data_IF_298275373036
#
_entry.id   IF_298275373036
#
_cell.length_a   1.000
_cell.length_b   1.000
_cell.length_c   1.000
_cell.angle_alpha   90.00
_cell.angle_beta   90.00
_cell.angle_gamma   90.00
#
_symmetry.space_group_name_H-M   'P 1'
#
loop_
_entity.id
_entity.type
_entity.pdbx_description
1 polymer ?
#
# COMPACT_ATOMS: atom_id res chain seq x y z
N UNK A 1 -20.32 3.50 9.61
CA UNK A 1 -19.95 2.33 8.98
C UNK A 1 -18.56 2.54 9.01
N UNK A 2 -18.12 1.10 9.66
CA UNK A 2 -16.99 0.87 10.87
C UNK A 2 -15.77 0.60 9.61
N UNK A 3 -14.50 1.37 9.64
CA UNK A 3 -13.28 1.64 8.51
C UNK A 3 -13.07 0.35 9.12
N UNK A 4 -12.75 -0.38 7.65
CA UNK A 4 -12.69 -1.66 7.76
C UNK A 4 -10.96 -1.81 8.41
N UNK A 5 -10.53 -2.39 9.54
CA UNK A 5 -9.68 -2.74 10.42
C UNK A 5 -8.22 -3.21 9.30
N UNK A 6 -7.68 -2.16 9.40
CA UNK A 6 -6.06 -2.07 8.41
C UNK A 6 -5.21 -3.08 9.27
N UNK A 7 -4.38 -3.51 10.75
CA UNK A 7 -4.44 -3.78 11.43
C UNK A 7 -3.63 -4.91 11.13
N UNK A 8 -4.31 -6.05 10.62
CA UNK A 8 -4.24 -7.34 10.16
C UNK A 8 -3.88 -8.01 8.53
N UNK A 9 -4.41 -6.56 7.85
CA UNK A 9 -4.34 -7.05 5.99
C UNK A 9 -3.36 -7.16 5.66
N UNK A 10 -2.54 -7.97 5.35
CA UNK A 10 -1.10 -7.89 4.59
C UNK A 10 -0.92 -8.63 2.75
N UNK A 11 -0.60 -8.48 2.57
CA UNK A 11 -0.48 -9.04 0.71
C UNK A 11 1.16 -9.92 1.26
N UNK A 12 0.79 -10.99 0.74
CA UNK A 12 1.70 -12.12 0.39
C UNK A 12 2.86 -12.37 -0.58
N UNK A 13 3.90 -12.00 -0.70
CA UNK A 13 4.91 -12.41 -1.64
C UNK A 13 5.30 -13.43 -2.16
N UNK A 14 5.32 -14.23 -2.73
CA UNK A 14 5.82 -15.17 -2.86
C UNK A 14 6.64 -15.54 -3.89
N UNK A 15 8.15 -15.45 -3.87
CA UNK A 15 9.18 -15.83 -5.12
C UNK A 15 10.42 -16.33 -4.55
N UNK A 16 11.19 -17.62 -5.38
CA UNK A 16 12.43 -18.20 -5.14
C UNK A 16 13.46 -17.19 -4.78
N UNK A 17 13.73 -16.17 -5.33
CA UNK A 17 14.57 -15.29 -5.59
C UNK A 17 14.56 -13.98 -4.90
N UNK A 18 15.25 -14.48 -3.85
CA UNK A 18 15.48 -13.23 -2.88
C UNK A 18 15.58 -11.46 -3.01
N UNK A 19 16.55 -11.16 -4.21
CA UNK A 19 15.97 -9.98 -4.86
C UNK A 19 14.87 -9.48 -5.46
N UNK A 20 14.24 -10.05 -5.98
CA UNK A 20 13.17 -9.82 -6.91
C UNK A 20 11.71 -10.37 -5.88
N UNK A 21 11.90 -10.66 -4.83
CA UNK A 21 11.19 -11.13 -3.78
C UNK A 21 11.16 -9.64 -3.14
N UNK A 22 12.44 -9.02 -2.60
CA UNK A 22 12.38 -8.05 -1.99
C UNK A 22 12.23 -7.11 -2.70
N UNK A 23 12.38 -6.74 -3.74
CA UNK A 23 12.25 -5.36 -4.96
C UNK A 23 10.38 -6.11 -4.92
N UNK A 24 9.93 -6.62 -5.23
CA UNK A 24 8.19 -6.57 -5.16
C UNK A 24 7.53 -5.80 -3.50
N UNK A 25 8.69 -6.58 -2.38
CA UNK A 25 7.78 -6.25 -1.04
C UNK A 25 8.26 -4.52 -0.84
N UNK A 26 9.19 -4.08 -1.31
CA UNK A 26 9.75 -2.91 -0.80
C UNK A 26 8.12 -1.69 -1.86
N UNK A 27 8.03 -2.19 -3.44
CA UNK A 27 6.76 -1.32 -4.00
C UNK A 27 5.67 -1.43 -3.65
N UNK A 28 5.58 -2.61 -2.73
CA UNK A 28 4.24 -2.85 -2.14
C UNK A 28 4.15 -2.27 -0.53
N UNK A 29 5.41 -2.05 0.14
CA UNK A 29 5.56 -1.22 1.09
C UNK A 29 5.40 0.46 0.94
N UNK A 30 5.76 0.73 0.14
CA UNK A 30 5.94 2.26 -0.98
C UNK A 30 4.61 2.53 -1.03
N UNK A 31 3.40 1.83 -1.84
CA UNK A 31 2.33 2.20 -1.52
C UNK A 31 1.71 1.89 -0.66
N UNK A 32 1.95 1.48 0.50
CA UNK A 32 1.09 1.53 1.86
C UNK A 32 0.74 0.61 2.08
N UNK A 33 1.16 -0.91 1.51
CA UNK A 33 0.91 -2.03 2.04
C UNK A 33 1.38 -2.84 2.97
N UNK A 34 1.11 -3.67 3.46
CA UNK A 34 1.53 -4.15 4.74
C UNK A 34 1.95 -5.48 3.98
N UNK A 35 3.33 -6.01 4.12
CA UNK A 35 3.59 -7.18 3.62
C UNK A 35 4.06 -8.29 4.17
N UNK A 36 3.88 -9.51 4.15
CA UNK A 36 5.06 -10.71 4.34
C UNK A 36 5.11 -11.47 2.98
N UNK A 37 6.37 -12.02 3.33
CA UNK A 37 7.22 -12.84 2.32
C UNK A 37 8.09 -14.47 2.55
N UNK A 38 7.80 -14.92 1.33
CA UNK A 38 7.75 -16.67 1.91
C UNK A 38 8.60 -16.83 0.22
N UNK A 39 9.59 -17.28 0.51
CA UNK A 39 10.56 -17.92 -0.33
C UNK A 39 9.90 -19.27 -1.19
N UNK A 40 9.29 -19.90 -0.87
CA UNK A 40 8.61 -21.10 -1.81
C UNK A 40 6.63 -20.87 -1.74
N UNK A 41 6.27 -22.10 -2.31
CA UNK A 41 4.73 -22.08 -1.92
C UNK A 41 4.33 -22.92 -0.77
N UNK A 42 5.76 -23.99 -0.20
CA UNK A 42 4.92 -24.49 1.43
C UNK A 42 5.16 -23.50 2.50
N UNK A 43 6.09 -22.65 2.29
CA UNK A 43 6.39 -21.25 3.05
C UNK A 43 5.57 -20.74 3.28
N UNK A 44 4.79 -20.26 1.99
CA UNK A 44 3.70 -19.30 1.51
C UNK A 44 2.11 -19.71 2.57
N UNK A 45 2.03 -21.11 2.20
CA UNK A 45 0.63 -21.86 3.13
C UNK A 45 0.88 -21.82 4.44
N UNK A 46 2.27 -22.01 5.19
CA UNK A 46 2.10 -21.81 6.59
C UNK A 46 1.79 -20.86 6.92
N UNK A 47 2.33 -19.59 6.46
CA UNK A 47 1.83 -18.12 7.05
C UNK A 47 0.66 -17.83 6.67
N UNK A 48 0.04 -18.30 5.55
CA UNK A 48 -1.63 -18.45 5.45
C UNK A 48 -2.26 -19.11 6.33
N UNK A 49 -2.06 -19.90 6.81
CA UNK A 49 -2.63 -20.81 7.82
C UNK A 49 -2.77 -20.26 9.10
N UNK A 50 -1.71 -19.11 9.72
CA UNK A 50 -1.85 -18.19 10.65
C UNK A 50 -2.83 -17.51 10.19
N UNK A 51 -2.99 -16.63 9.49
CA UNK A 51 -3.68 -15.51 9.34
C UNK A 51 -3.70 -15.42 7.29
N UNK A 52 -4.73 -15.44 6.51
CA UNK A 52 -5.22 -15.29 5.35
C UNK A 52 -4.86 -14.22 5.12
N UNK A 53 -4.29 -14.09 3.94
CA UNK A 53 -3.63 -12.76 3.33
C UNK A 53 -4.61 -11.91 2.40
N UNK A 54 -4.76 -10.67 2.31
CA UNK A 54 -5.98 -10.45 1.36
C UNK A 54 -5.42 -10.44 -0.09
N UNK A 55 -4.52 -10.68 0.02
CA UNK A 55 -3.92 -11.27 -1.52
C UNK A 55 -2.37 -12.00 -1.86
N UNK A 56 -2.20 -12.70 -2.67
CA UNK A 56 -1.07 -12.94 -2.67
C UNK A 56 -0.12 -12.63 -4.20
N UNK A 57 0.94 -12.31 -4.02
CA UNK A 57 1.48 -11.47 -5.26
C UNK A 57 2.89 -13.09 -5.47
N UNK A 58 2.82 -13.89 -6.90
CA UNK A 58 3.90 -14.89 -6.72
C UNK A 58 4.21 -14.86 -8.30
N UNK A 59 5.91 -15.11 -8.35
CA UNK A 59 6.12 -15.41 -9.30
C UNK A 59 5.65 -16.58 -10.26
N UNK A 60 5.19 -16.41 -11.25
CA UNK A 60 4.90 -17.35 -12.42
C UNK A 60 5.70 -18.47 -12.47
N UNK A 61 5.15 -19.92 -13.03
CA UNK A 61 5.59 -20.85 -13.58
C UNK A 61 4.97 -22.33 -12.38
N UNK A 62 5.96 -23.12 -12.32
CA UNK A 62 5.37 -24.43 -11.94
C UNK A 62 4.77 -24.42 -10.38
N UNK A 63 6.00 -23.57 -9.69
CA UNK A 63 6.14 -23.79 -8.34
C UNK A 63 4.51 -22.17 -7.81
N UNK A 64 4.14 -21.52 -8.76
CA UNK A 64 3.18 -20.66 -8.49
C UNK A 64 2.19 -21.25 -9.09
N UNK A 65 1.93 -21.82 -10.39
CA UNK A 65 0.60 -22.75 -10.27
C UNK A 65 -0.14 -23.61 -9.38
N UNK A 66 0.92 -24.52 -8.54
CA UNK A 66 1.37 -25.53 -7.81
C UNK A 66 0.65 -25.08 -6.48
N UNK A 67 0.93 -23.47 -6.23
CA UNK A 67 0.19 -22.82 -5.04
C UNK A 67 -0.71 -22.20 -4.94
N UNK A 68 -1.09 -21.74 -6.45
CA UNK A 68 -2.53 -21.56 -6.88
C UNK A 68 -3.51 -22.95 -7.08
N UNK A 69 -2.75 -23.96 -7.06
CA UNK A 69 -3.78 -25.10 -6.87
C UNK A 69 -4.48 -25.50 -5.40
N UNK A 70 -3.18 -25.53 -4.56
CA UNK A 70 -3.38 -25.42 -3.11
C UNK A 70 -4.59 -24.23 -2.44
N UNK A 71 -3.93 -23.50 -2.63
CA UNK A 71 -5.24 -22.00 -2.22
C UNK A 71 -6.53 -22.38 -2.88
N UNK A 72 -6.72 -22.83 -4.05
CA UNK A 72 -8.43 -22.92 -4.64
C UNK A 72 -9.16 -24.33 -3.90
N UNK A 73 -7.93 -25.29 -3.61
CA UNK A 73 -8.62 -26.38 -2.96
C UNK A 73 -8.80 -26.13 -1.30
N UNK A 74 -8.35 -25.11 -0.65
CA UNK A 74 -8.72 -24.90 0.72
C UNK A 74 -9.90 -23.98 0.64
N UNK A 75 -11.21 -24.25 1.06
CA UNK A 75 -11.28 -23.60 1.48
C UNK A 75 -11.82 -21.73 1.91
N UNK A 76 -10.68 -22.35 2.88
CA UNK A 76 -10.63 -20.80 3.60
C UNK A 76 -9.24 -19.33 2.65
N UNK A 77 -8.89 -19.83 2.04
CA UNK A 77 -8.13 -19.14 1.01
C UNK A 77 -8.62 -18.90 -0.46
N UNK A 78 -9.82 -19.90 -1.15
CA UNK A 78 -10.53 -20.13 -2.18
C UNK A 78 -10.22 -18.86 -3.03
N UNK A 79 -11.08 -17.85 -2.14
CA UNK A 79 -11.14 -16.08 -3.11
C UNK A 79 -10.02 -15.13 -2.36
N UNK A 80 -9.08 -15.98 -2.24
CA UNK A 80 -7.95 -15.29 -1.53
C UNK A 80 -7.48 -14.70 -3.62
N UNK A 81 -6.80 -13.09 -3.76
CA UNK A 81 -6.70 -13.00 -5.53
C UNK A 81 -5.79 -13.57 -5.44
N UNK A 82 -5.16 -14.07 -6.17
CA UNK A 82 -3.60 -13.91 -7.05
C UNK A 82 -2.91 -13.33 -8.16
N UNK A 83 -2.24 -12.48 -7.97
CA UNK A 83 -1.23 -11.54 -9.20
C UNK A 83 0.26 -12.47 -9.61
N UNK A 84 0.14 -12.71 -10.49
CA UNK A 84 1.29 -13.14 -10.48
C UNK A 84 2.22 -12.63 -11.67
N UNK A 85 3.13 -12.70 -11.29
CA UNK A 85 4.67 -12.23 -12.32
C UNK A 85 5.94 -12.97 -13.02
N UNK A 86 5.32 -12.84 -13.96
CA UNK A 86 6.49 -13.64 -15.10
C UNK A 86 7.17 -12.61 -15.88
N UNK A 87 8.76 -13.60 -15.95
CA UNK A 87 9.83 -12.84 -16.78
C UNK A 87 9.50 -12.89 -18.32
N UNK A 88 8.72 -13.55 -18.87
CA UNK A 88 8.23 -13.32 -20.29
C UNK A 88 6.83 -13.18 -20.37
N UNK A 89 6.60 -12.74 -21.39
CA UNK A 89 4.81 -12.85 -21.69
C UNK A 89 4.64 -14.21 -21.97
N UNK A 90 3.61 -14.45 -21.35
CA UNK A 90 2.68 -15.93 -21.57
C UNK A 90 1.19 -15.84 -22.07
N UNK A 91 1.29 -16.12 -23.41
CA UNK A 91 -0.23 -16.03 -23.51
C UNK A 91 -0.92 -17.14 -23.37
N UNK A 92 -0.68 -18.28 -22.67
CA UNK A 92 -1.48 -19.35 -21.83
C UNK A 92 -2.04 -18.82 -20.52
N UNK A 93 -0.75 -17.78 -19.80
CA UNK A 93 -1.18 -17.75 -18.30
C UNK A 93 -2.28 -16.20 -18.18
N UNK A 94 -2.20 -15.66 -19.58
CA UNK A 94 -2.99 -14.53 -19.73
C UNK A 94 -4.41 -14.65 -19.62
N UNK A 95 -4.59 -16.60 -20.99
CA UNK A 95 -5.48 -16.50 -21.09
C UNK A 95 -6.72 -17.23 -19.84
N UNK A 96 -5.63 -17.55 -19.05
CA UNK A 96 -6.09 -18.14 -17.39
C UNK A 96 -6.55 -17.18 -16.48
N UNK A 97 -5.84 -16.59 -16.73
CA UNK A 97 -6.41 -14.79 -16.08
C UNK A 97 -7.59 -14.11 -16.39
N UNK A 98 -7.94 -14.18 -18.08
CA UNK A 98 -9.03 -13.98 -18.66
C UNK A 98 -10.55 -15.21 -18.29
N UNK A 99 -10.38 -16.01 -17.57
CA UNK A 99 -11.09 -17.43 -17.67
C UNK A 99 -11.15 -17.19 -16.21
N UNK A 100 -10.20 -16.20 -15.23
CA UNK A 100 -10.68 -15.91 -14.00
C UNK A 100 -10.32 -16.86 -12.66
N UNK A 101 -9.04 -17.53 -13.17
CA UNK A 101 -8.98 -18.86 -12.54
C UNK A 101 -7.48 -17.56 -11.47
N UNK A 102 -7.60 -17.00 -11.89
CA UNK A 102 -6.54 -16.10 -11.07
C UNK A 102 -6.79 -14.38 -11.14
N UNK A 103 -6.10 -13.40 -10.27
CA UNK A 103 -6.67 -12.07 -10.94
C UNK A 103 -5.92 -11.13 -11.97
N UNK A 104 -4.37 -11.50 -11.98
CA UNK A 104 -3.75 -10.62 -13.34
C UNK A 104 -2.40 -11.07 -13.42
N UNK A 105 -1.92 -11.03 -14.70
CA UNK A 105 -0.33 -11.44 -14.89
C UNK A 105 0.29 -10.15 -15.25
N UNK A 106 1.44 -9.86 -14.69
CA UNK A 106 2.70 -8.73 -14.83
C UNK A 106 3.66 -8.91 -15.58
N UNK A 107 4.24 -8.27 -16.35
CA UNK A 107 5.76 -8.82 -16.51
C UNK A 107 6.85 -7.93 -15.32
N UNK A 108 7.95 -8.99 -15.06
CA UNK A 108 9.25 -8.87 -14.78
C UNK A 108 10.09 -7.64 -15.83
N UNK A 109 10.71 -6.33 -14.80
CA UNK A 109 10.35 -6.03 -13.53
C UNK A 109 9.25 -5.38 -13.88
N UNK A 110 9.23 -5.73 -12.16
CA UNK A 110 7.41 -4.90 -11.93
C UNK A 110 7.44 -3.53 -12.09
N UNK A 111 6.34 -2.41 -12.92
CA UNK A 111 5.88 -1.23 -12.68
C UNK A 111 5.00 -1.25 -11.48
N UNK A 112 5.30 -0.05 -10.90
CA UNK A 112 4.56 0.13 -9.53
C UNK A 112 3.13 0.80 -9.70
N UNK A 113 2.92 1.22 -10.89
CA UNK A 113 1.68 2.18 -11.11
C UNK A 113 0.86 0.47 -11.46
N UNK A 114 1.64 -0.34 -12.51
CA UNK A 114 0.83 -1.74 -12.63
C UNK A 114 0.24 -1.93 -11.57
N UNK A 115 1.30 -2.81 -10.93
CA UNK A 115 0.65 -3.64 -9.77
C UNK A 115 0.10 -2.55 -8.62
N UNK A 116 -0.01 -1.24 -8.57
CA UNK A 116 -1.22 -0.77 -7.94
C UNK A 116 -2.31 -0.18 -8.11
N UNK A 117 -2.52 -0.63 -9.59
CA UNK A 117 -3.63 -0.45 -10.46
C UNK A 117 -4.63 -1.36 -10.35
N UNK A 118 -3.56 -3.31 -10.30
CA UNK A 118 -4.13 -4.34 -10.42
C UNK A 118 -4.49 -4.80 -8.95
N UNK A 119 -4.11 -4.05 -7.63
CA UNK A 119 -4.17 -4.27 -6.43
C UNK A 119 -5.37 -3.59 -6.14
N UNK A 120 -5.43 -2.77 -6.66
CA UNK A 120 -6.61 -1.63 -6.70
C UNK A 120 -8.31 -2.39 -6.87
N UNK A 121 -7.94 -2.84 -8.25
CA UNK A 121 -8.58 -3.67 -9.26
C UNK A 121 -9.32 -4.74 -8.04
N UNK A 122 -8.63 -5.54 -7.47
CA UNK A 122 -9.29 -6.78 -7.27
C UNK A 122 -8.62 -7.03 -5.82
N UNK A 123 -8.06 -6.33 -4.67
CA UNK A 123 -7.62 -6.17 -3.48
C UNK A 123 -8.92 -5.14 -2.87
N UNK A 124 -9.19 -4.22 -3.19
CA UNK A 124 -9.93 -2.89 -2.35
C UNK A 124 -11.54 -3.14 -2.59
N UNK A 125 -11.92 -3.45 -2.05
CA UNK A 125 -13.81 -3.62 -2.04
C UNK A 125 -14.05 -1.90 -2.15
N UNK A 126 -14.14 -1.12 -3.09
CA UNK A 126 -13.39 0.41 -3.95
C UNK A 126 -12.56 0.63 -3.80
N UNK A 127 -12.14 0.75 -5.22
CA UNK A 127 -11.15 1.29 -5.87
C UNK A 127 -10.78 2.73 -5.30
N UNK A 128 -8.88 2.89 -4.53
CA UNK A 128 -9.01 4.05 -4.00
C UNK A 128 -8.72 5.17 -5.60
N UNK A 129 -9.21 6.12 -5.71
CA UNK A 129 -9.33 6.93 -7.16
C UNK A 129 -7.51 7.95 -6.96
N UNK A 130 -6.89 7.67 -5.89
CA UNK A 130 -5.15 8.29 -5.48
C UNK A 130 -4.56 7.31 -4.79
N UNK A 131 -3.11 7.20 -5.03
CA UNK A 131 -2.06 6.61 -4.76
C UNK A 131 -1.83 6.85 -3.51
N UNK A 132 -1.89 6.39 -2.67
CA UNK A 132 -1.13 6.06 -1.37
C UNK A 132 0.30 6.07 -0.98
N UNK A 133 0.99 6.66 -0.59
CA UNK A 133 2.77 6.34 -0.44
C UNK A 133 3.13 6.41 0.97
N UNK A 134 3.91 5.79 1.58
CA UNK A 134 4.20 5.64 2.84
C UNK A 134 5.91 6.64 2.89
N UNK A 135 5.58 7.53 3.62
CA UNK A 135 6.82 8.89 3.85
C UNK A 135 7.20 8.93 5.28
N UNK A 136 8.06 10.15 5.39
CA UNK A 136 8.25 10.37 7.02
C UNK A 136 8.84 11.87 6.57
N UNK A 137 8.08 12.39 6.02
CA UNK A 137 7.63 14.05 5.73
C UNK A 137 7.12 14.72 6.90
N UNK A 138 8.24 15.98 7.67
CA UNK A 138 8.05 16.66 8.25
C UNK A 138 6.88 17.79 8.32
N UNK A 139 5.87 17.65 9.35
CA UNK A 139 4.57 18.06 9.32
C UNK A 139 4.47 19.07 10.64
N UNK A 140 3.87 20.21 10.72
CA UNK A 140 3.46 20.94 12.05
C UNK A 140 1.92 21.18 11.56
N UNK A 141 1.00 20.79 12.76
CA UNK A 141 -0.06 21.88 13.00
C UNK A 141 0.03 23.05 13.34
N UNK A 142 -0.24 24.23 12.99
CA UNK A 142 0.10 25.30 13.17
C UNK A 142 -0.71 26.07 14.30
N UNK A 143 -2.20 25.60 14.95
CA UNK A 143 -2.43 25.60 16.22
C UNK A 143 -2.06 25.12 17.17
N UNK A 144 -0.97 24.06 17.16
CA UNK A 144 -0.52 23.09 18.07
C UNK A 144 0.52 24.20 18.99
N UNK A 145 0.81 24.01 20.21
CA UNK A 145 1.82 24.89 20.90
C UNK A 145 3.17 24.12 20.91
N UNK A 146 4.07 24.74 20.40
CA UNK A 146 5.35 24.07 20.39
C UNK A 146 5.96 23.42 19.03
N UNK A 147 7.40 22.73 19.02
CA UNK A 147 8.31 22.27 18.25
C UNK A 147 7.71 20.61 18.38
N UNK A 148 6.49 20.63 17.64
CA UNK A 148 6.39 18.81 17.81
C UNK A 148 7.04 18.42 16.64
N UNK A 149 7.91 17.24 16.61
CA UNK A 149 8.77 16.54 15.68
C UNK A 149 7.77 15.45 14.90
N UNK A 150 6.83 16.29 14.35
CA UNK A 150 5.60 14.98 13.66
C UNK A 150 5.68 15.01 12.43
N UNK A 151 4.72 14.12 11.89
CA UNK A 151 5.58 13.26 10.74
C UNK A 151 3.94 13.07 10.10
N UNK A 152 4.06 13.45 8.33
CA UNK A 152 2.99 12.68 7.60
C UNK A 152 3.76 11.37 6.97
N UNK A 153 3.49 10.06 7.88
CA UNK A 153 3.63 8.65 7.25
C UNK A 153 3.08 8.02 6.46
N UNK A 154 1.70 8.46 5.71
CA UNK A 154 1.48 8.63 4.77
C UNK A 154 0.39 9.23 3.86
N UNK A 155 0.63 9.61 2.24
CA UNK A 155 0.67 10.78 1.89
C UNK A 155 -0.16 10.37 0.39
N UNK A 156 -1.11 11.12 -0.16
CA UNK A 156 -2.13 10.93 -1.23
C UNK A 156 -2.04 12.43 -1.60
N UNK A 157 -2.83 12.43 -2.82
CA UNK A 157 -3.44 13.62 -3.54
C UNK A 157 -4.37 14.49 -2.91
N UNK A 158 -5.46 14.01 -2.21
CA UNK A 158 -6.03 14.73 -1.37
C UNK A 158 -6.21 14.54 -0.04
N UNK A 159 -4.96 13.65 0.66
CA UNK A 159 -4.86 13.40 2.40
C UNK A 159 -3.87 12.84 3.02
N UNK A 160 -3.66 12.58 3.90
CA UNK A 160 -2.40 12.26 4.88
C UNK A 160 -2.84 11.85 6.18
N UNK A 161 -2.02 10.89 6.65
CA UNK A 161 -1.93 10.54 8.12
C UNK A 161 -0.73 11.01 8.28
N UNK A 162 -1.28 11.51 9.69
CA UNK A 162 -0.69 12.50 10.14
C UNK A 162 -0.42 11.90 11.48
N UNK A 163 0.89 11.70 12.32
CA UNK A 163 1.14 10.70 13.37
C UNK A 163 1.72 11.76 13.89
N UNK A 164 0.82 11.73 15.30
CA UNK A 164 0.50 12.18 16.47
C UNK A 164 0.12 11.68 17.49
N UNK A 165 0.63 11.74 19.32
CA UNK A 165 0.25 11.46 20.37
C UNK A 165 -0.95 12.50 20.71
N UNK A 166 -1.50 13.55 20.32
CA UNK A 166 -2.24 14.29 20.50
C UNK A 166 -3.15 14.27 19.09
N UNK A 167 -4.13 13.45 18.65
CA UNK A 167 -5.05 13.77 17.50
C UNK A 167 -6.04 14.80 17.90
N UNK A 168 -6.57 15.56 17.29
CA UNK A 168 -7.73 16.89 17.01
C UNK A 168 -9.11 15.79 16.63
N UNK A 169 -10.43 16.03 17.03
CA UNK A 169 -11.60 15.68 16.85
C UNK A 169 -12.04 15.21 15.91
N UNK A 170 -12.68 14.32 15.50
CA UNK A 170 -13.33 14.63 14.10
C UNK A 170 -14.14 15.27 13.73
N UNK A 171 -13.42 15.41 12.73
CA UNK A 171 -14.27 16.62 12.10
C UNK A 171 -13.75 18.47 11.64
N UNK A 172 -12.47 18.21 12.52
CA UNK A 172 -11.66 19.10 13.11
C UNK A 172 -11.03 19.52 12.08
N UNK A 173 -11.50 21.42 11.79
CA UNK A 173 -10.50 21.85 10.75
C UNK A 173 -8.52 21.99 11.23
N UNK A 174 -7.96 21.48 10.81
CA UNK A 174 -6.87 22.13 11.08
C UNK A 174 -5.27 22.36 10.09
N UNK A 175 -5.08 23.53 10.04
CA UNK A 175 -4.17 24.48 9.53
C UNK A 175 -3.34 23.35 9.52
N UNK A 176 -2.23 23.08 8.49
CA UNK A 176 -0.82 22.07 8.43
C UNK A 176 -0.20 22.85 7.43
N UNK A 177 1.10 22.88 7.67
CA UNK A 177 2.49 22.81 7.14
C UNK A 177 3.10 21.50 7.06
N UNK A 178 3.55 21.27 6.00
CA UNK A 178 4.13 20.25 5.55
C UNK A 178 5.42 20.25 4.75
N UNK A 179 6.31 19.93 4.88
CA UNK A 179 7.36 19.68 3.85
C UNK A 179 7.80 19.12 2.90
N UNK A 180 7.89 19.45 1.68
CA UNK A 180 7.89 18.23 0.69
C UNK A 180 9.09 19.23 -0.21
N UNK A 181 10.53 18.27 -0.38
CA UNK A 181 11.37 18.81 -1.10
C UNK A 181 12.31 20.41 -0.89
N UNK A 182 12.01 20.42 0.38
CA UNK A 182 13.00 22.04 0.66
C UNK A 182 11.34 22.79 0.77
N UNK A 183 10.59 22.98 -0.14
CA UNK A 183 9.01 23.56 -0.07
C UNK A 183 7.99 23.55 0.92
N UNK A 184 8.16 24.71 1.80
CA UNK A 184 6.67 24.28 2.89
C UNK A 184 5.48 24.87 2.38
N UNK A 185 4.39 24.00 2.55
CA UNK A 185 3.64 23.89 1.78
C UNK A 185 2.24 24.04 2.91
N UNK A 186 1.18 25.14 2.88
CA UNK A 186 0.60 25.20 3.86
C UNK A 186 -0.81 24.86 3.48
N UNK A 187 -1.32 24.06 4.16
CA UNK A 187 -3.00 23.78 3.69
C UNK A 187 -3.91 23.66 4.88
N UNK A 188 -5.18 23.24 4.70
CA UNK A 188 -5.77 23.21 5.34
C UNK A 188 -6.64 21.53 5.47
N UNK A 189 -6.61 20.40 6.15
CA UNK A 189 -7.07 19.46 6.19
C UNK A 189 -8.27 19.32 7.35
N UNK A 190 -9.35 18.57 7.21
CA UNK A 190 -9.88 18.11 7.78
C UNK A 190 -9.84 16.45 8.51
N UNK A 191 -10.07 16.41 9.86
CA UNK A 191 -9.80 15.04 10.29
C UNK A 191 -10.54 13.98 10.02
N UNK A 192 -10.95 13.07 9.92
CA UNK A 192 -11.12 11.94 9.10
C UNK A 192 -12.05 10.69 10.64
N UNK A 193 -10.75 10.37 10.80
CA UNK A 193 -10.66 9.81 11.92
C UNK A 193 -9.63 9.69 12.61
N UNK A 194 -9.21 9.11 13.80
CA UNK A 194 -7.81 9.40 14.49
C UNK A 194 -7.50 7.36 15.04
N UNK A 195 -6.44 7.27 15.61
CA UNK A 195 -5.82 6.12 15.98
C UNK A 195 -4.79 6.10 17.19
N UNK A 196 -5.35 5.10 18.34
CA UNK A 196 -4.48 5.36 19.52
C UNK A 196 -3.57 3.83 19.37
N UNK A 197 -2.45 3.65 20.71
CA UNK A 197 -1.82 2.79 20.75
C UNK A 197 -2.60 1.48 20.72
N UNK A 198 -3.72 2.00 21.97
CA UNK A 198 -4.25 0.75 21.93
C UNK A 198 -5.30 -0.35 21.29
N UNK A 199 -5.29 0.48 20.04
CA UNK A 199 -6.20 -0.38 18.82
C UNK A 199 -5.58 -1.56 18.66
N UNK A 200 -4.38 -1.72 18.51
CA UNK A 200 -3.29 -3.23 18.73
C UNK A 200 -1.76 -2.52 18.18
N UNK A 201 -0.69 -3.44 17.93
CA UNK A 201 0.87 -3.80 18.09
C UNK A 201 1.37 -2.83 16.73
N UNK A 202 0.47 -2.84 15.49
CA UNK A 202 0.45 -2.49 14.58
C UNK A 202 0.22 -1.25 13.65
N UNK A 203 -0.89 -0.27 15.20
CA UNK A 203 -1.73 0.54 14.25
C UNK A 203 -0.61 2.03 14.92
N UNK A 204 0.04 2.77 14.12
CA UNK A 204 0.71 3.86 14.47
C UNK A 204 -0.63 5.29 14.73
N UNK A 205 -0.38 5.83 16.11
CA UNK A 205 -0.81 6.60 16.65
C UNK A 205 -1.07 7.98 15.98
N UNK A 206 -2.42 8.72 15.88
CA UNK A 206 -2.14 9.54 14.74
C UNK A 206 -3.80 9.65 14.10
N UNK A 207 -4.14 10.70 12.79
CA UNK A 207 -4.94 11.07 12.81
C UNK A 207 -5.34 10.80 11.05
N UNK A 208 -6.29 10.18 10.39
CA UNK A 208 -6.44 10.55 9.02
C UNK A 208 -7.22 11.53 8.62
N UNK A 209 -6.53 12.47 7.45
CA UNK A 209 -6.95 13.48 7.30
C UNK A 209 -6.84 13.93 5.85
N UNK A 210 -8.41 14.48 5.58
CA UNK A 210 -8.34 15.42 3.93
C UNK A 210 -8.42 16.22 3.92
N UNK A 211 -7.60 17.07 2.80
CA UNK A 211 -7.12 18.20 2.20
C UNK A 211 -8.44 18.76 2.13
N UNK A 212 -8.62 20.06 2.55
CA UNK A 212 -10.10 20.65 1.92
C UNK A 212 -9.44 22.32 1.58
N UNK A 213 -8.37 22.90 1.70
CA UNK A 213 -7.73 23.80 1.10
C UNK A 213 -6.38 23.95 1.13
N UNK A 214 -6.39 23.70 0.01
CA UNK A 214 -5.24 23.71 -0.66
C UNK A 214 -4.65 24.60 -1.96
N UNK A 215 -3.44 24.99 -2.59
CA UNK A 215 -3.03 26.07 -3.26
C UNK A 215 -3.33 24.80 -4.43
N UNK A 216 -3.33 25.39 -5.87
CA UNK A 216 -3.30 24.20 -7.34
C UNK A 216 -1.69 23.88 -7.39
N UNK A 217 -1.06 24.72 -7.17
CA UNK A 217 0.38 24.49 -7.26
C UNK A 217 0.90 23.69 -6.23
N UNK A 218 0.55 23.80 -5.31
CA UNK A 218 1.39 22.77 -4.05
C UNK A 218 0.10 21.33 -4.18
N UNK A 219 -0.61 21.29 -5.04
CA UNK A 219 -1.57 20.47 -4.60
C UNK A 219 -0.51 19.32 -6.15
N UNK A 220 -0.34 20.09 -7.33
CA UNK A 220 0.50 19.37 -7.85
C UNK A 220 2.00 19.24 -7.64
N UNK A 221 2.27 19.76 -6.65
CA UNK A 221 3.77 19.71 -6.15
C UNK A 221 3.22 17.81 -5.59
N UNK A 222 2.71 17.69 -4.69
CA UNK A 222 2.22 16.77 -3.67
C UNK A 222 2.14 15.54 -4.73
N UNK A 223 1.35 15.52 -6.12
CA UNK A 223 1.23 14.89 -6.86
C UNK A 223 2.77 14.31 -7.53
N UNK A 224 3.35 15.62 -8.36
CA UNK A 224 3.93 15.29 -8.77
C UNK A 224 4.98 14.07 -8.05
N UNK A 225 5.67 14.66 -6.56
CA UNK A 225 6.58 13.84 -5.20
C UNK A 225 5.81 12.86 -5.05
N UNK A 226 4.42 12.12 -5.37
CA UNK A 226 4.02 11.03 -5.03
C UNK A 226 4.33 10.09 -6.15
N UNK A 227 4.05 10.49 -7.48
CA UNK A 227 4.25 10.29 -9.18
C UNK A 227 6.11 9.61 -8.50
N UNK A 228 6.92 10.63 -8.86
CA UNK A 228 8.35 9.70 -8.06
C UNK A 228 8.88 9.15 -7.31
N UNK A 229 8.50 9.32 -6.17
CA UNK A 229 8.48 8.29 -4.98
C UNK A 229 8.17 6.62 -5.89
N UNK A 230 7.05 6.58 -6.38
CA UNK A 230 6.30 5.41 -7.02
C UNK A 230 7.49 4.95 -8.62
N UNK A 231 7.40 6.14 -9.22
CA UNK A 231 8.27 5.51 -10.30
C UNK A 231 10.04 5.44 -9.58
N UNK A 232 10.90 5.73 -8.72
CA UNK A 232 11.82 5.70 -8.13
C UNK A 232 11.89 4.61 -7.65
N UNK A 233 11.39 3.71 -6.85
CA UNK A 233 11.13 2.66 -6.39
C UNK A 233 11.37 1.00 -7.13
N UNK A 234 11.26 1.60 -8.53
CA UNK A 234 11.54 0.58 -9.52
C UNK A 234 13.02 0.68 -9.79
N UNK A 235 13.75 1.76 -9.84
CA UNK A 235 15.10 2.28 -10.10
C UNK A 235 15.77 2.23 -9.17
N UNK A 236 16.22 1.01 -8.24
CA UNK A 236 17.16 0.39 -7.48
C UNK A 236 18.68 0.07 -8.71
N UNK A 237 19.40 0.69 -8.68
CA UNK A 237 20.46 0.71 -9.63
C UNK A 237 21.10 -0.80 -9.47
N UNK A 238 21.26 -1.90 -10.48
CA UNK A 238 22.21 -2.96 -10.64
C UNK A 238 23.33 -1.93 -10.38
#
# INVERSE_FOLDING_TARGET
MSVPDRGNRYILVVDGNIDERFQTSMILQQLGYNTCTARSSAEAIEFMAVAPPVGVVSEAGTSGLALLSRIRNEARFSDVPIIFLSKTPDRALEDRARKGEFAAVLLKPVKADELYRIIQEVIEKGPRRNIRIATALRAKLEDAPGNSDDFVTVLSEYGMFFRTLDPRPLNAHVPVSLEIKGRTIRLEAVVLYSTSFDEGPFKEPGMGMKFVKISKDDQALIKAFIFEQVMGAGAVKA
#
